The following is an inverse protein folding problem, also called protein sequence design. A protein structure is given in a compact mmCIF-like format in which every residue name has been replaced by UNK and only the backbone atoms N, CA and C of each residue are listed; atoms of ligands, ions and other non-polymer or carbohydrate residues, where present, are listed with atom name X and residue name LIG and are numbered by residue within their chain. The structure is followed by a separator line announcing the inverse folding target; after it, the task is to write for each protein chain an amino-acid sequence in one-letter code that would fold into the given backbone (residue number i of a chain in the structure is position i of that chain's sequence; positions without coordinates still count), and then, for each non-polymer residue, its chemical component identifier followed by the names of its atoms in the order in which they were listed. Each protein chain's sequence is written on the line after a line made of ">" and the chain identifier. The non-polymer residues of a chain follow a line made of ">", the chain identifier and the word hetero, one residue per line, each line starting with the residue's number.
data_IF_067280772138
#
_entry.id   IF_067280772138
#
_cell.length_a   1.000
_cell.length_b   1.000
_cell.length_c   1.000
_cell.angle_alpha   90.00
_cell.angle_beta   90.00
_cell.angle_gamma   90.00
#
_symmetry.space_group_name_H-M   'P 1'
#
loop_
_entity.id
_entity.type
_entity.pdbx_description
1 polymer ?
#
# COMPACT_ATOMS: atom_id res chain seq x y z
N UNK A 1 15.01 -15.55 -2.50
CA UNK A 1 15.83 -14.61 -3.40
C UNK A 1 16.50 -15.56 -4.85
N UNK A 2 15.92 -16.68 -5.41
CA UNK A 2 16.43 -17.84 -6.05
C UNK A 2 15.68 -17.94 -7.28
N UNK A 3 14.99 -17.00 -7.62
CA UNK A 3 14.34 -17.11 -9.07
C UNK A 3 14.66 -15.63 -9.78
N UNK A 4 15.37 -15.59 -11.01
CA UNK A 4 14.88 -14.46 -11.50
C UNK A 4 14.38 -14.80 -12.58
N UNK A 5 13.22 -13.48 -12.40
CA UNK A 5 11.89 -13.41 -13.21
C UNK A 5 12.28 -13.05 -14.59
N UNK A 6 12.30 -13.49 -15.66
CA UNK A 6 12.25 -13.03 -16.76
C UNK A 6 11.19 -11.51 -17.14
N UNK A 7 12.01 -10.78 -18.24
CA UNK A 7 10.84 -9.71 -18.69
C UNK A 7 9.49 -10.52 -19.19
N UNK A 8 9.59 -11.44 -20.22
CA UNK A 8 8.24 -12.50 -20.44
C UNK A 8 7.43 -12.35 -19.33
N UNK A 9 7.57 -13.08 -18.12
CA UNK A 9 7.07 -13.76 -16.86
C UNK A 9 6.87 -12.97 -15.80
N UNK A 10 7.63 -11.14 -16.07
CA UNK A 10 6.90 -10.58 -15.09
C UNK A 10 5.82 -9.78 -16.15
N UNK A 11 5.87 -9.46 -17.18
CA UNK A 11 4.72 -8.91 -18.66
C UNK A 11 3.71 -9.62 -17.64
N UNK A 12 3.38 -11.23 -18.53
CA UNK A 12 2.26 -12.08 -18.70
C UNK A 12 1.89 -12.15 -17.02
N UNK A 13 2.49 -11.77 -16.02
CA UNK A 13 2.45 -11.58 -14.84
C UNK A 13 1.44 -10.42 -14.18
N UNK A 14 1.89 -9.32 -14.65
CA UNK A 14 1.08 -7.99 -15.16
C UNK A 14 0.13 -8.12 -16.03
N UNK A 15 -0.06 -8.74 -16.94
CA UNK A 15 -1.16 -8.50 -17.56
C UNK A 15 -2.52 -9.48 -17.12
N UNK A 16 -2.17 -10.46 -16.48
CA UNK A 16 -3.20 -11.75 -15.78
C UNK A 16 -3.81 -10.54 -14.42
N UNK A 17 -3.52 -9.71 -14.00
CA UNK A 17 -3.82 -8.90 -12.63
C UNK A 17 -5.22 -8.40 -13.44
N UNK A 18 -5.90 -8.86 -12.64
CA UNK A 18 -7.85 -8.09 -12.50
C UNK A 18 -8.31 -7.38 -11.52
N UNK A 19 -9.19 -6.77 -12.03
CA UNK A 19 -9.89 -5.92 -10.40
C UNK A 19 -9.93 -6.71 -9.47
N UNK A 20 -10.14 -7.67 -9.26
CA UNK A 20 -10.55 -8.49 -8.16
C UNK A 20 -9.46 -8.40 -7.46
N UNK A 21 -8.23 -9.07 -8.34
CA UNK A 21 -6.64 -9.35 -7.36
C UNK A 21 -6.69 -7.68 -6.88
N UNK A 22 -6.75 -6.84 -7.33
CA UNK A 22 -6.62 -5.13 -6.92
C UNK A 22 -6.95 -5.04 -5.69
N UNK A 23 -8.53 -5.31 -6.15
CA UNK A 23 -9.47 -5.24 -4.63
C UNK A 23 -8.96 -5.88 -3.44
N UNK A 24 -9.24 -7.06 -3.60
CA UNK A 24 -8.05 -8.21 -2.57
C UNK A 24 -7.42 -7.23 -1.86
N UNK A 25 -6.10 -7.10 -3.01
CA UNK A 25 -4.82 -6.37 -2.02
C UNK A 25 -4.74 -4.87 -1.53
N UNK A 26 -5.97 -4.28 -1.75
CA UNK A 26 -6.41 -3.20 -1.20
C UNK A 26 -6.62 -3.42 -0.08
N UNK A 27 -7.63 -4.48 0.14
CA UNK A 27 -8.40 -5.03 1.69
C UNK A 27 -7.26 -5.39 2.45
N UNK A 28 -6.37 -5.72 1.66
CA UNK A 28 -5.15 -6.65 2.74
C UNK A 28 -4.00 -5.51 3.22
N UNK A 29 -3.85 -4.59 2.29
CA UNK A 29 -2.68 -3.89 2.56
C UNK A 29 -3.42 -2.10 3.09
N UNK A 30 -5.01 -1.58 3.21
CA UNK A 30 -5.47 -0.86 3.91
C UNK A 30 -6.53 -1.47 5.16
N UNK A 31 -5.64 -1.51 5.65
CA UNK A 31 -6.36 -1.93 7.08
C UNK A 31 -5.91 -1.19 8.71
N UNK A 32 -6.73 -0.85 9.43
CA UNK A 32 -6.61 -0.51 10.65
C UNK A 32 -5.16 -0.72 11.40
N UNK A 33 -4.55 0.30 11.62
CA UNK A 33 -3.16 0.12 12.21
C UNK A 33 -2.20 -0.33 11.34
N UNK A 34 -2.34 0.25 10.10
CA UNK A 34 -1.33 -0.06 8.65
C UNK A 34 -0.37 1.52 7.83
N UNK A 35 -1.52 2.70 8.35
CA UNK A 35 -1.23 3.72 7.93
C UNK A 35 -0.04 4.24 8.88
N UNK A 36 0.53 5.29 8.32
CA UNK A 36 1.56 5.96 8.46
C UNK A 36 1.83 7.19 7.98
N UNK A 37 2.00 8.43 8.34
CA UNK A 37 2.34 9.65 8.00
C UNK A 37 3.63 10.04 9.01
N UNK A 38 4.21 11.07 7.74
CA UNK A 38 5.10 11.51 8.00
C UNK A 38 5.13 13.26 7.88
N UNK A 39 5.24 13.84 8.35
CA UNK A 39 5.28 15.74 8.07
C UNK A 39 6.36 15.97 7.88
N UNK A 40 7.04 16.92 6.86
CA UNK A 40 8.09 17.91 6.97
C UNK A 40 7.98 19.13 6.96
N UNK A 41 8.46 20.11 7.27
CA UNK A 41 8.56 21.15 7.46
C UNK A 41 7.94 22.00 8.91
N UNK A 42 7.94 23.37 9.07
CA UNK A 42 7.41 24.30 10.17
C UNK A 42 5.78 23.86 10.45
N UNK A 43 5.90 22.51 11.36
CA UNK A 43 4.54 21.59 11.53
C UNK A 43 3.87 22.94 12.72
N UNK A 44 4.72 23.84 13.11
CA UNK A 44 3.48 24.62 14.21
C UNK A 44 3.02 23.74 15.46
N UNK A 45 3.65 22.45 15.97
CA UNK A 45 2.94 22.03 16.96
C UNK A 45 1.82 20.96 16.19
N UNK A 46 1.52 20.71 14.86
CA UNK A 46 0.57 19.28 14.49
C UNK A 46 1.07 18.17 15.45
N UNK A 47 0.18 17.78 15.36
CA UNK A 47 -0.29 16.65 15.75
C UNK A 47 -0.87 15.50 14.71
N UNK A 48 -0.89 14.34 14.35
CA UNK A 48 -1.77 13.37 14.01
C UNK A 48 -1.90 12.28 14.92
N UNK A 49 -3.00 12.42 15.41
CA UNK A 49 -3.43 11.32 16.51
C UNK A 49 -3.64 9.73 16.01
N UNK A 50 -4.13 9.16 16.54
CA UNK A 50 -3.75 7.73 16.14
C UNK A 50 -5.07 7.59 15.12
N UNK A 51 -6.45 7.86 15.46
CA UNK A 51 -7.70 7.50 15.12
C UNK A 51 -7.67 8.49 13.85
N UNK A 52 -6.99 9.60 13.92
CA UNK A 52 -6.83 10.06 12.39
C UNK A 52 -6.45 9.07 11.19
N UNK A 53 -5.91 8.16 11.66
CA UNK A 53 -4.91 6.76 11.08
C UNK A 53 -6.14 5.93 10.69
N UNK A 54 -6.88 6.20 11.53
CA UNK A 54 -8.16 4.74 11.37
C UNK A 54 -8.62 4.83 9.72
N UNK A 55 -9.80 3.67 9.28
CA UNK A 55 -10.27 3.41 8.16
C UNK A 55 -11.69 3.24 8.58
N UNK A 56 -12.58 4.02 8.68
CA UNK A 56 -13.79 3.78 9.32
C UNK A 56 -14.59 3.29 8.02
#
# INVERSE_FOLDING_TARGET
>A
FDRQFGLDETLQGIERVTAKEVQRVAVDLFRDGSLAATVLGNVNGLRIPRERLELD
#
